data_IF_249951379099
#
_entry.id   IF_249951379099
#
_cell.length_a   1.000
_cell.length_b   1.000
_cell.length_c   1.000
_cell.angle_alpha   90.00
_cell.angle_beta   90.00
_cell.angle_gamma   90.00
#
_symmetry.space_group_name_H-M   'P 1'
#
loop_
_entity.id
_entity.type
_entity.pdbx_description
1 polymer ?
#
# COMPACT_ATOMS: atom_id res chain seq x y z
N UNK A 1 -12.93 -3.93 23.05
CA UNK A 1 -12.32 -4.24 22.07
C UNK A 1 -11.68 -3.26 21.11
N UNK A 2 -12.92 -2.40 20.25
CA UNK A 2 -13.15 -1.69 19.64
C UNK A 2 -12.76 -0.19 20.15
N UNK A 3 -12.82 0.29 21.35
CA UNK A 3 -12.81 1.08 21.86
C UNK A 3 -11.58 1.99 21.88
N UNK A 4 -10.45 2.55 21.05
CA UNK A 4 -8.84 2.55 21.39
C UNK A 4 -8.96 3.91 21.42
N UNK A 5 -8.12 4.19 22.80
CA UNK A 5 -7.44 5.27 22.95
C UNK A 5 -6.30 5.32 23.38
N UNK A 6 -5.24 6.43 22.68
CA UNK A 6 -3.64 6.63 22.96
C UNK A 6 -3.24 7.94 24.10
N UNK A 7 -2.50 7.87 24.41
CA UNK A 7 -1.72 9.54 25.55
C UNK A 7 -1.27 10.38 24.18
N UNK A 8 -1.64 11.08 24.19
CA UNK A 8 -0.70 12.10 22.68
C UNK A 8 -0.55 13.37 23.83
N UNK A 9 0.18 13.63 24.06
CA UNK A 9 0.97 15.25 24.57
C UNK A 9 -0.02 14.78 25.88
N UNK A 10 -0.07 14.06 26.83
CA UNK A 10 -0.44 14.42 28.31
C UNK A 10 -2.25 14.05 27.92
N UNK A 11 -2.54 13.71 27.12
CA UNK A 11 -4.32 13.43 27.11
C UNK A 11 -4.66 12.44 26.41
N UNK A 12 -5.48 11.79 27.26
CA UNK A 12 -5.99 10.46 26.19
C UNK A 12 -7.00 10.91 25.13
N UNK A 13 -6.85 10.55 24.11
CA UNK A 13 -7.45 11.03 22.55
C UNK A 13 -7.82 9.59 22.38
N UNK A 14 -9.37 10.01 21.80
CA UNK A 14 -9.87 8.87 20.86
C UNK A 14 -9.58 8.26 19.88
N UNK A 15 -9.50 7.83 19.38
CA UNK A 15 -9.09 7.31 17.63
C UNK A 15 -10.45 7.74 16.82
N UNK A 16 -10.09 8.44 15.98
CA UNK A 16 -10.99 8.79 14.99
C UNK A 16 -12.30 7.90 14.34
N UNK A 17 -11.83 6.99 13.72
CA UNK A 17 -12.51 6.29 13.46
C UNK A 17 -12.93 4.91 14.44
N UNK A 18 -12.82 5.31 15.49
CA UNK A 18 -13.53 4.23 16.45
C UNK A 18 -14.56 3.97 16.42
N UNK A 19 -15.86 4.87 16.53
CA UNK A 19 -17.34 4.54 16.17
C UNK A 19 -17.41 3.72 14.48
N UNK A 20 -16.86 4.16 13.57
CA UNK A 20 -16.83 3.08 12.83
C UNK A 20 -16.10 2.19 12.68
N UNK A 21 -15.22 1.77 13.17
CA UNK A 21 -14.41 0.56 13.19
C UNK A 21 -15.21 -0.23 14.41
N UNK A 22 -16.13 0.23 15.32
CA UNK A 22 -16.78 -0.68 15.84
C UNK A 22 -17.91 -1.31 15.36
N UNK A 23 -18.40 0.02 14.45
CA UNK A 23 -19.88 -0.62 13.66
C UNK A 23 -19.75 -1.82 12.52
N UNK A 24 -18.35 -1.60 11.81
CA UNK A 24 -17.52 -2.48 10.68
C UNK A 24 -17.60 -3.61 11.36
N UNK A 25 -17.00 -3.81 12.80
CA UNK A 25 -16.45 -5.24 13.44
C UNK A 25 -17.51 -5.97 14.62
N UNK A 26 -18.50 -4.65 14.48
CA UNK A 26 -19.71 -5.82 15.21
C UNK A 26 -21.10 -5.88 14.32
N UNK A 27 -21.32 -7.27 13.67
CA UNK A 27 -22.17 -7.11 12.99
C UNK A 27 -23.81 -7.32 13.44
N UNK A 28 -23.75 -6.97 14.84
CA UNK A 28 -24.96 -7.13 15.46
C UNK A 28 -25.34 -5.31 15.94
N UNK A 29 -24.88 -4.45 15.68
CA UNK A 29 -24.93 -3.25 15.37
C UNK A 29 -25.18 -2.75 13.83
N UNK A 30 -24.76 -3.19 12.96
CA UNK A 30 -24.38 -2.82 11.59
C UNK A 30 -25.68 -3.52 11.12
N UNK A 31 -26.68 -2.74 10.49
CA UNK A 31 -28.61 -3.36 9.88
C UNK A 31 -27.61 -4.42 8.57
N UNK A 32 -28.15 -5.70 9.25
CA UNK A 32 -27.92 -6.53 7.66
C UNK A 32 -28.09 -5.73 6.10
N UNK A 33 -29.12 -5.14 5.81
CA UNK A 33 -29.33 -4.63 4.62
C UNK A 33 -28.12 -3.80 3.86
N UNK A 34 -27.65 -3.06 4.31
CA UNK A 34 -26.21 -2.53 4.50
C UNK A 34 -24.93 -3.37 4.27
N UNK A 35 -24.86 -4.15 5.17
CA UNK A 35 -23.79 -5.67 4.60
C UNK A 35 -24.09 -6.25 3.65
N UNK A 36 -25.44 -6.79 3.29
CA UNK A 36 -26.12 -7.58 1.98
C UNK A 36 -25.81 -6.90 0.66
N UNK A 37 -26.05 -5.39 0.87
CA UNK A 37 -26.01 -4.31 -0.08
C UNK A 37 -24.87 -3.81 -0.68
N UNK A 38 -23.61 -3.67 0.56
CA UNK A 38 -22.40 -4.15 0.32
C UNK A 38 -21.80 -5.17 -0.80
N UNK A 39 -21.66 -6.37 0.02
CA UNK A 39 -21.78 -7.55 -0.30
C UNK A 39 -22.28 -8.05 -1.78
N UNK A 40 -23.17 -7.55 -2.26
CA UNK A 40 -23.89 -7.55 -3.67
C UNK A 40 -23.23 -7.18 -4.37
N UNK A 41 -22.55 -5.42 -4.33
CA UNK A 41 -21.85 -4.49 -5.16
C UNK A 41 -19.97 -5.41 -5.29
N UNK A 42 -19.49 -5.99 -4.33
CA UNK A 42 -18.32 -6.39 -4.51
C UNK A 42 -18.64 -8.19 -4.94
N UNK A 43 -19.58 -8.68 -5.03
CA UNK A 43 -19.33 -10.05 -5.46
C UNK A 43 -19.64 -9.65 -7.35
N UNK A 44 -19.90 -8.96 -7.55
CA UNK A 44 -19.30 -8.63 -9.23
C UNK A 44 -17.93 -8.22 -9.67
N UNK A 45 -17.38 -9.00 -10.58
CA UNK A 45 -16.27 -8.61 -11.16
C UNK A 45 -16.78 -7.25 -12.01
N UNK A 46 -15.76 -6.09 -11.90
CA UNK A 46 -16.06 -5.05 -12.29
C UNK A 46 -15.88 -5.55 -14.12
N UNK A 47 -16.58 -4.79 -14.78
CA UNK A 47 -16.58 -4.76 -16.61
C UNK A 47 -15.70 -4.46 -16.93
N UNK A 48 -15.02 -3.58 -16.60
CA UNK A 48 -13.24 -3.31 -16.78
C UNK A 48 -12.48 -4.46 -16.42
N UNK A 49 -12.54 -4.82 -15.65
CA UNK A 49 -11.84 -6.25 -15.45
C UNK A 49 -12.00 -7.39 -16.06
N UNK A 50 -13.33 -7.79 -16.32
CA UNK A 50 -13.55 -8.66 -17.39
C UNK A 50 -13.15 -8.18 -19.04
N UNK A 51 -13.47 -7.13 -19.03
CA UNK A 51 -12.69 -6.81 -20.81
C UNK A 51 -11.30 -6.85 -20.44
N UNK A 52 -10.30 -6.54 -19.21
CA UNK A 52 -8.93 -6.57 -19.44
C UNK A 52 -8.67 -7.58 -19.51
N UNK A 53 -9.09 -9.05 -18.69
CA UNK A 53 -8.70 -10.45 -19.06
C UNK A 53 -9.23 -10.98 -20.08
N UNK A 54 -10.02 -10.73 -21.09
CA UNK A 54 -10.18 -10.86 -22.35
C UNK A 54 -9.34 -10.37 -23.63
N UNK A 55 -8.36 -9.50 -22.95
CA UNK A 55 -7.60 -8.71 -24.04
C UNK A 55 -6.22 -9.66 -24.02
N UNK A 56 -5.74 -9.35 -25.47
CA UNK A 56 -4.62 -9.84 -25.93
C UNK A 56 -3.08 -9.19 -24.92
N UNK A 57 -2.35 -10.27 -24.17
CA UNK A 57 -1.48 -9.67 -23.28
C UNK A 57 0.28 -8.83 -24.32
N UNK A 58 0.11 -7.90 -24.03
CA UNK A 58 1.73 -7.53 -24.73
C UNK A 58 2.76 -8.08 -23.66
N UNK A 59 3.98 -7.10 -24.02
CA UNK A 59 5.11 -7.16 -23.27
C UNK A 59 4.85 -7.53 -21.21
N UNK A 60 5.50 -8.02 -20.78
CA UNK A 60 5.44 -7.72 -19.47
C UNK A 60 4.30 -8.12 -18.87
N UNK A 61 3.36 -8.53 -19.46
CA UNK A 61 1.74 -9.17 -19.82
C UNK A 61 1.03 -8.25 -19.21
N UNK A 62 1.00 -6.73 -20.40
CA UNK A 62 0.41 -5.40 -20.09
C UNK A 62 -0.80 -5.49 -21.13
N UNK A 63 -1.36 -5.19 -20.77
CA UNK A 63 -2.60 -5.05 -21.92
C UNK A 63 -3.71 -3.49 -21.78
N UNK A 64 -4.12 -3.23 -22.53
CA UNK A 64 -5.81 -1.80 -22.21
C UNK A 64 -4.80 -0.27 -22.06
N UNK A 65 -3.44 -0.16 -22.55
CA UNK A 65 -2.89 1.14 -22.44
C UNK A 65 -3.75 2.42 -21.99
N UNK A 66 -3.50 3.08 -21.03
CA UNK A 66 -4.20 4.07 -20.89
C UNK A 66 -3.22 5.22 -20.72
N UNK A 67 -3.31 7.18 -21.52
CA UNK A 67 -3.12 8.02 -21.52
C UNK A 67 -3.90 8.42 -20.13
N UNK A 68 -3.08 9.21 -19.29
CA UNK A 68 -3.32 9.91 -17.80
C UNK A 68 -2.94 11.28 -18.28
N UNK A 69 -3.71 11.95 -17.90
CA UNK A 69 -3.25 13.39 -17.79
C UNK A 69 -3.29 13.82 -15.87
N UNK A 70 -2.39 14.05 -15.33
CA UNK A 70 -2.32 14.68 -13.80
C UNK A 70 -1.55 15.77 -14.05
N UNK A 71 -2.89 16.48 -12.85
CA UNK A 71 -2.40 17.24 -12.16
C UNK A 71 -2.21 17.39 -10.50
N UNK A 72 -1.05 17.62 -9.82
CA UNK A 72 -0.36 17.32 -8.20
C UNK A 72 -0.48 18.59 -7.77
N UNK A 73 -1.21 19.21 -6.69
CA UNK A 73 -0.34 19.86 -5.74
C UNK A 73 -0.15 20.09 -4.27
N UNK A 74 0.77 20.77 -3.74
CA UNK A 74 0.28 20.87 -2.21
C UNK A 74 0.27 22.69 -2.25
N UNK A 75 -0.57 22.78 -1.09
CA UNK A 75 -0.52 24.47 -0.65
C UNK A 75 -0.65 24.45 0.93
N UNK A 76 0.42 25.45 0.84
CA UNK A 76 0.67 25.67 2.24
C UNK A 76 0.15 27.35 2.16
N UNK A 77 -0.94 27.56 3.63
CA UNK A 77 -1.61 28.37 4.28
C UNK A 77 -1.01 29.62 3.69
N UNK A 78 -1.65 30.92 3.53
CA UNK A 78 -0.18 32.07 3.92
C UNK A 78 -0.05 32.01 5.11
N UNK A 79 0.89 32.91 5.82
CA UNK A 79 1.58 32.80 6.77
C UNK A 79 1.62 31.57 7.92
N UNK A 80 1.80 30.86 7.52
CA UNK A 80 2.34 29.26 8.17
C UNK A 80 3.58 28.83 7.98
N UNK A 81 4.33 29.61 7.15
CA UNK A 81 6.13 29.84 7.41
C UNK A 81 6.60 31.34 7.52
N UNK A 82 7.14 31.57 7.91
CA UNK A 82 7.64 32.86 8.33
C UNK A 82 8.32 33.47 6.76
N UNK A 83 8.07 34.40 6.16
CA UNK A 83 8.21 35.41 4.98
C UNK A 83 9.75 35.77 5.05
N UNK A 84 10.02 34.75 3.39
CA UNK A 84 11.29 34.84 3.59
C UNK A 84 12.25 33.03 3.79
N UNK A 85 11.40 32.17 4.66
CA UNK A 85 11.90 31.04 4.66
C UNK A 85 11.59 30.10 3.43
N UNK A 86 12.34 29.10 3.34
CA UNK A 86 12.37 28.07 2.39
C UNK A 86 11.44 27.02 2.60
N UNK A 87 10.47 27.06 1.56
CA UNK A 87 9.32 25.59 1.61
C UNK A 87 9.71 24.87 0.74
N UNK A 88 9.90 23.96 0.81
CA UNK A 88 10.86 22.08 0.13
C UNK A 88 9.41 21.52 0.00
N UNK A 89 9.32 20.65 -1.43
CA UNK A 89 8.30 19.98 -1.68
C UNK A 89 8.71 18.78 -2.31
N UNK A 90 8.30 17.74 -2.41
CA UNK A 90 8.16 16.73 -3.18
C UNK A 90 7.44 15.64 -3.46
N UNK A 91 6.75 15.94 -4.62
CA UNK A 91 5.64 15.78 -5.18
C UNK A 91 5.82 14.34 -5.83
N UNK A 92 4.72 13.04 -5.72
CA UNK A 92 4.90 11.82 -6.39
C UNK A 92 5.08 11.73 -8.29
N UNK A 93 5.87 11.28 -8.09
CA UNK A 93 6.38 11.46 -10.24
C UNK A 93 6.47 9.93 -10.39
N UNK A 94 5.49 9.40 -11.81
CA UNK A 94 5.82 8.21 -12.22
C UNK A 94 7.26 7.66 -12.93
N UNK A 95 7.58 6.34 -12.79
CA UNK A 95 8.75 6.08 -13.07
C UNK A 95 8.26 4.53 -14.41
N UNK A 96 8.97 4.75 -15.06
CA UNK A 96 9.13 3.01 -16.15
C UNK A 96 9.02 1.59 -15.40
N UNK A 97 8.07 0.89 -15.17
CA UNK A 97 8.23 -0.11 -14.38
C UNK A 97 7.91 -1.12 -15.07
N UNK A 98 7.51 -1.26 -16.49
CA UNK A 98 6.94 -1.63 -17.38
C UNK A 98 4.84 -1.98 -17.62
N UNK A 99 4.60 -1.51 -16.88
CA UNK A 99 3.03 -0.71 -16.63
C UNK A 99 2.86 0.86 -16.57
N UNK A 100 4.07 1.20 -16.83
CA UNK A 100 3.75 2.75 -16.55
C UNK A 100 5.04 3.10 -17.72
N UNK A 101 4.76 4.33 -18.45
CA UNK A 101 5.48 4.32 -19.83
C UNK A 101 5.10 6.14 -20.26
N UNK A 102 6.31 6.65 -21.48
CA UNK A 102 5.50 7.65 -21.96
C UNK A 102 5.15 9.04 -21.04
N UNK A 103 6.20 9.21 -20.20
CA UNK A 103 6.28 10.35 -18.68
C UNK A 103 6.63 11.53 -19.97
N UNK A 104 5.95 12.85 -19.53
CA UNK A 104 6.00 14.16 -19.96
C UNK A 104 5.58 14.84 -18.37
N UNK A 105 6.74 15.68 -17.83
CA UNK A 105 6.40 16.49 -17.41
C UNK A 105 6.06 18.10 -18.29
N UNK A 106 4.87 18.21 -18.34
CA UNK A 106 3.88 19.29 -18.74
C UNK A 106 4.10 21.00 -18.62
N UNK A 107 4.04 20.52 -16.80
CA UNK A 107 4.81 22.38 -16.18
C UNK A 107 4.68 21.93 -15.00
N UNK A 108 5.44 22.64 -14.15
CA UNK A 108 5.66 22.66 -12.80
C UNK A 108 5.50 24.39 -12.38
N UNK A 109 4.80 24.59 -10.91
CA UNK A 109 4.93 25.98 -10.43
C UNK A 109 6.07 26.69 -10.01
N UNK A 110 7.65 25.81 -9.82
CA UNK A 110 8.96 26.13 -9.82
C UNK A 110 9.79 25.41 -10.59
N UNK A 111 10.85 25.53 -11.10
CA UNK A 111 11.95 24.64 -11.06
C UNK A 111 11.49 23.27 -10.37
N UNK A 112 11.79 22.45 -11.25
CA UNK A 112 11.40 21.04 -10.79
C UNK A 112 12.88 20.13 -11.24
N UNK A 113 12.77 19.41 -9.79
CA UNK A 113 14.14 18.50 -10.10
C UNK A 113 13.49 17.04 -9.75
N UNK A 114 13.78 16.76 -10.77
CA UNK A 114 13.55 14.67 -11.25
C UNK A 114 14.10 14.64 -10.03
N UNK A 115 14.15 13.46 -8.71
CA UNK A 115 15.07 12.39 -8.01
C UNK A 115 14.89 10.93 -8.52
N UNK A 116 16.06 11.20 -9.58
CA UNK A 116 16.12 9.61 -10.01
C UNK A 116 16.71 8.76 -9.24
N UNK A 117 16.84 7.35 -8.86
CA UNK A 117 17.97 6.42 -8.47
C UNK A 117 17.43 6.21 -6.82
N UNK A 118 16.18 6.47 -6.35
CA UNK A 118 15.44 6.14 -5.63
C UNK A 118 14.09 5.26 -5.71
N UNK A 119 13.76 4.14 -4.74
CA UNK A 119 12.72 4.06 -4.58
C UNK A 119 11.40 4.88 -4.89
N UNK A 120 11.56 5.73 -4.49
CA UNK A 120 10.33 6.47 -4.11
C UNK A 120 10.97 7.30 -5.39
N UNK A 121 10.53 7.86 -6.74
CA UNK A 121 10.12 8.42 -7.80
C UNK A 121 9.77 9.78 -7.14
N UNK A 122 10.09 11.11 -6.95
CA UNK A 122 9.24 12.46 -6.85
C UNK A 122 9.98 13.63 -7.63
N UNK A 123 9.05 14.58 -7.97
CA UNK A 123 9.53 16.09 -8.24
C UNK A 123 10.06 17.02 -7.03
N UNK A 124 11.27 17.31 -7.04
CA UNK A 124 11.51 18.56 -6.16
C UNK A 124 11.28 20.17 -6.51
N UNK A 125 10.76 20.37 -5.55
CA UNK A 125 10.49 22.05 -5.82
C UNK A 125 10.40 22.66 -4.90
N UNK A 126 11.26 24.32 -4.73
CA UNK A 126 11.11 24.97 -3.24
C UNK A 126 10.56 26.44 -3.71
N UNK A 127 10.19 26.83 -3.23
CA UNK A 127 9.70 28.44 -3.54
C UNK A 127 10.18 29.21 -1.84
N UNK A 128 10.35 30.77 -1.62
CA UNK A 128 10.19 30.81 -0.62
C UNK A 128 8.88 31.66 -0.36
N UNK A 129 8.62 31.52 1.28
CA UNK A 129 7.18 31.80 1.82
C UNK A 129 7.16 33.46 1.77
N UNK A 130 5.97 33.72 1.40
CA UNK A 130 5.60 35.41 0.87
C UNK A 130 4.89 35.68 1.92
N UNK A 131 4.61 36.67 2.37
CA UNK A 131 3.71 37.25 3.20
C UNK A 131 2.63 37.66 3.27
N UNK A 132 1.37 37.05 4.03
CA UNK A 132 -0.35 37.27 3.42
C UNK A 132 -0.59 36.38 2.38
N UNK A 133 0.54 35.45 1.59
CA UNK A 133 0.46 34.66 0.28
C UNK A 133 0.51 32.71 0.66
N UNK A 134 -0.47 32.12 0.45
CA UNK A 134 -0.15 30.68 0.44
C UNK A 134 0.96 30.41 -0.68
N UNK A 135 1.72 29.21 -0.40
CA UNK A 135 2.98 28.76 -1.50
C UNK A 135 2.09 27.59 -2.20
N UNK A 136 2.04 27.73 -3.29
CA UNK A 136 1.44 26.46 -3.80
C UNK A 136 2.46 26.00 -4.67
N UNK A 137 2.56 24.74 -4.50
CA UNK A 137 3.28 23.83 -5.65
C UNK A 137 2.85 23.01 -6.23
N UNK A 138 2.83 22.79 -7.64
CA UNK A 138 1.78 22.39 -8.78
C UNK A 138 2.62 21.69 -9.75
N UNK A 139 2.38 20.63 -10.21
CA UNK A 139 2.74 20.09 -11.54
C UNK A 139 1.88 19.37 -12.57
N UNK A 140 1.61 19.34 -13.63
CA UNK A 140 0.89 18.87 -14.82
C UNK A 140 1.52 17.75 -15.33
N UNK A 141 1.46 16.81 -15.36
CA UNK A 141 2.28 15.73 -15.87
C UNK A 141 1.36 14.76 -16.87
N UNK A 142 1.90 13.91 -17.97
CA UNK A 142 0.94 12.40 -18.45
C UNK A 142 2.01 11.57 -18.67
N UNK A 143 1.40 10.46 -18.23
CA UNK A 143 1.75 9.13 -18.87
C UNK A 143 0.99 7.97 -19.25
N UNK A 144 1.52 6.98 -19.68
CA UNK A 144 0.42 5.90 -19.85
C UNK A 144 0.75 5.01 -19.11
N UNK A 145 -0.62 4.21 -18.64
CA UNK A 145 -0.54 2.86 -17.61
C UNK A 145 -1.28 1.81 -17.89
N UNK A 146 -0.63 0.71 -18.26
CA UNK A 146 -1.40 -0.49 -19.14
C UNK A 146 -1.97 -1.65 -17.58
N UNK A 147 -3.04 -2.19 -17.93
CA UNK A 147 -3.10 -2.81 -17.17
C UNK A 147 -2.27 -4.40 -16.91
N UNK A 148 -2.21 -4.86 -16.37
CA UNK A 148 -0.92 -6.20 -15.67
C UNK A 148 -2.15 -7.58 -15.56
N UNK A 149 -1.89 -8.53 -16.32
CA UNK A 149 -2.19 -9.49 -16.02
C UNK A 149 -1.74 -10.56 -15.50
N UNK A 150 -1.74 -11.66 -14.21
CA UNK A 150 -0.94 -12.75 -14.27
C UNK A 150 -1.63 -14.16 -14.21
N UNK A 151 -1.55 -14.69 -15.12
CA UNK A 151 -2.37 -16.07 -14.18
C UNK A 151 -2.16 -17.35 -13.49
N UNK A 152 -1.62 -17.63 -12.94
CA UNK A 152 -1.66 -18.79 -11.55
C UNK A 152 -0.86 -19.66 -12.42
N UNK A 153 -1.49 -20.66 -13.30
CA UNK A 153 -0.90 -21.75 -14.19
C UNK A 153 0.30 -20.96 -14.36
N UNK A 154 0.71 -19.68 -15.42
CA UNK A 154 1.62 -19.26 -16.35
C UNK A 154 2.90 -19.00 -14.98
N UNK A 155 2.32 -18.57 -13.89
CA UNK A 155 3.30 -18.24 -12.80
C UNK A 155 3.37 -19.75 -12.27
N UNK A 156 3.12 -20.79 -11.60
CA UNK A 156 3.42 -22.03 -11.55
C UNK A 156 4.20 -22.41 -12.61
N UNK A 157 3.89 -22.54 -13.65
CA UNK A 157 4.70 -23.06 -15.18
C UNK A 157 6.50 -22.38 -15.32
N UNK A 158 6.34 -21.59 -14.77
CA UNK A 158 7.62 -20.22 -14.89
C UNK A 158 8.53 -20.40 -13.74
N UNK A 159 8.00 -20.73 -12.49
CA UNK A 159 8.81 -20.68 -11.10
C UNK A 159 10.07 -21.02 -11.51
N UNK A 160 11.07 -20.46 -10.75
CA UNK A 160 12.61 -20.61 -10.90
C UNK A 160 13.04 -20.79 -9.33
N UNK A 161 14.04 -21.45 -9.08
CA UNK A 161 14.59 -21.46 -7.74
C UNK A 161 14.75 -20.27 -7.29
N UNK A 162 15.14 -20.01 -6.03
CA UNK A 162 15.85 -18.92 -5.29
C UNK A 162 17.38 -19.42 -5.28
N UNK A 163 17.86 -17.87 -5.73
CA UNK A 163 19.76 -18.18 -5.38
C UNK A 163 19.61 -17.66 -3.69
N UNK A 164 19.34 -18.70 -2.86
CA UNK A 164 19.65 -17.83 -1.70
C UNK A 164 20.60 -17.48 -1.09
N UNK A 165 21.87 -17.50 -1.71
CA UNK A 165 23.15 -16.58 -1.77
C UNK A 165 23.05 -15.16 -2.00
N UNK A 166 22.29 -15.42 -3.36
CA UNK A 166 22.24 -13.82 -3.83
C UNK A 166 21.82 -12.28 -3.17
N UNK A 167 22.37 -11.45 -2.99
CA UNK A 167 22.04 -9.95 -2.17
C UNK A 167 20.38 -9.85 -1.99
N UNK A 168 19.49 -9.88 -3.22
CA UNK A 168 18.52 -10.01 -3.35
C UNK A 168 17.72 -10.82 -2.55
N UNK A 169 17.79 -11.75 -2.56
CA UNK A 169 17.06 -12.84 -1.61
C UNK A 169 17.31 -12.41 0.07
N UNK A 170 18.85 -12.38 -0.20
CA UNK A 170 18.71 -11.81 1.72
C UNK A 170 18.26 -10.73 1.99
N UNK A 171 17.94 -9.39 1.70
CA UNK A 171 17.91 -8.21 1.46
C UNK A 171 16.06 -8.24 1.54
N UNK A 172 15.42 -9.23 0.42
CA UNK A 172 13.99 -9.31 0.48
C UNK A 172 13.68 -10.32 1.62
N UNK A 173 14.01 -11.09 2.03
CA UNK A 173 13.71 -12.13 3.41
C UNK A 173 14.59 -11.96 4.92
N UNK A 174 14.83 -10.62 4.71
CA UNK A 174 15.99 -10.14 5.56
C UNK A 174 14.84 -9.31 7.25
N UNK A 175 15.10 -9.50 8.24
CA UNK A 175 13.67 -8.91 8.86
C UNK A 175 14.19 -7.20 9.55
N UNK A 176 13.33 -6.34 8.71
CA UNK A 176 13.57 -4.76 8.90
C UNK A 176 12.51 -4.44 9.91
N UNK A 177 13.17 -4.60 11.56
CA UNK A 177 12.14 -3.66 12.54
C UNK A 177 11.97 -2.46 12.29
N UNK A 178 10.77 -1.94 13.14
CA UNK A 178 10.11 -2.53 13.38
C UNK A 178 8.81 -3.51 13.22
N UNK A 179 8.59 -3.17 11.68
CA UNK A 179 7.49 -3.61 11.41
C UNK A 179 7.25 -5.02 9.81
N UNK A 180 8.73 -4.92 9.83
CA UNK A 180 8.86 -6.81 9.42
C UNK A 180 9.37 -7.42 10.25
N UNK A 181 8.77 -8.13 10.58
CA UNK A 181 8.97 -9.08 11.70
C UNK A 181 9.18 -10.67 11.16
N UNK A 182 10.48 -11.05 11.26
CA UNK A 182 10.39 -12.89 11.38
C UNK A 182 11.25 -13.33 12.82
N UNK A 183 10.31 -13.78 13.30
CA UNK A 183 10.75 -13.96 14.55
C UNK A 183 9.90 -16.12 14.46
N UNK A 184 10.17 -16.36 15.91
CA UNK A 184 9.67 -17.96 16.23
C UNK A 184 8.17 -18.07 16.03
N UNK A 185 7.51 -17.30 15.77
CA UNK A 185 5.82 -16.68 16.33
C UNK A 185 5.24 -16.66 14.95
N UNK A 186 6.28 -15.57 13.74
CA UNK A 186 5.45 -15.64 12.73
C UNK A 186 6.34 -16.74 12.10
N UNK A 187 7.11 -17.53 12.16
CA UNK A 187 7.49 -18.94 11.41
C UNK A 187 6.27 -19.77 12.06
N UNK A 188 6.19 -19.77 12.95
CA UNK A 188 5.52 -21.09 13.85
C UNK A 188 3.76 -20.95 12.76
N UNK A 189 3.43 -19.61 12.90
CA UNK A 189 2.22 -19.46 12.51
C UNK A 189 2.29 -19.88 10.92
N UNK A 190 3.09 -19.28 10.44
CA UNK A 190 3.05 -19.53 8.71
C UNK A 190 3.45 -20.88 8.14
N UNK A 191 3.63 -21.54 9.55
CA UNK A 191 4.30 -23.15 9.13
C UNK A 191 2.65 -23.60 9.44
N UNK A 192 2.57 -23.17 10.47
CA UNK A 192 0.99 -23.84 10.51
C UNK A 192 -0.48 -23.56 9.36
N UNK A 193 -0.32 -22.28 9.09
CA UNK A 193 -1.20 -22.13 7.87
C UNK A 193 -0.66 -22.78 6.50
N UNK A 194 0.76 -22.97 5.97
CA UNK A 194 0.60 -23.26 4.71
C UNK A 194 0.71 -25.00 4.67
N UNK A 195 1.05 -25.63 6.23
CA UNK A 195 1.24 -27.23 6.42
C UNK A 195 2.30 -27.95 5.52
N UNK A 196 1.75 -28.82 4.73
CA UNK A 196 2.87 -29.62 4.12
C UNK A 196 3.23 -28.88 2.28
N UNK A 197 2.74 -27.98 2.07
CA UNK A 197 2.91 -26.98 0.66
C UNK A 197 4.26 -26.42 0.77
N UNK A 198 4.91 -27.04 -0.25
CA UNK A 198 6.35 -26.51 -0.27
C UNK A 198 6.35 -25.71 -1.65
N UNK A 199 5.64 -25.11 -2.27
CA UNK A 199 5.35 -24.23 -3.80
C UNK A 199 5.19 -22.79 -2.88
N UNK A 200 6.33 -22.20 -3.33
CA UNK A 200 5.91 -20.80 -2.28
C UNK A 200 4.79 -20.19 -3.06
N UNK A 201 4.62 -19.78 -3.95
CA UNK A 201 3.59 -19.37 -5.12
C UNK A 201 1.90 -20.37 -4.08
N UNK A 202 2.21 -21.40 -4.35
CA UNK A 202 1.10 -21.72 -2.88
C UNK A 202 0.82 -21.52 -1.76
N UNK A 203 2.36 -21.13 -1.32
CA UNK A 203 2.31 -21.13 -0.26
C UNK A 203 1.88 -19.50 0.20
N UNK A 204 2.89 -18.49 -0.24
CA UNK A 204 1.53 -17.01 -0.45
C UNK A 204 0.43 -16.92 -0.45
N UNK A 205 -0.69 -18.09 -1.76
CA UNK A 205 -1.69 -17.39 -1.44
C UNK A 205 -2.44 -18.51 -0.75
N UNK A 206 -1.79 -19.44 -0.12
CA UNK A 206 -2.54 -20.03 1.21
C UNK A 206 -2.88 -18.87 2.66
N UNK A 207 -1.39 -18.42 2.84
CA UNK A 207 -0.99 -17.16 3.40
C UNK A 207 -1.89 -16.03 2.73
N UNK A 208 -2.51 -15.76 1.77
CA UNK A 208 -3.09 -14.23 1.73
C UNK A 208 -4.84 -14.58 1.97
N UNK A 209 -5.60 -16.00 1.47
CA UNK A 209 -6.62 -16.66 1.94
C UNK A 209 -6.97 -16.50 3.26
N UNK A 210 -5.71 -17.04 4.15
CA UNK A 210 -6.06 -17.33 5.94
C UNK A 210 -6.41 -15.76 6.35
N UNK A 211 -5.23 -14.71 5.62
CA UNK A 211 -5.35 -12.93 6.25
C UNK A 211 -6.62 -12.57 5.56
N UNK A 212 -7.03 -12.95 4.76
CA UNK A 212 -8.40 -12.60 3.96
C UNK A 212 -9.64 -13.05 5.12
N UNK A 213 -9.57 -14.39 5.24
CA UNK A 213 -10.73 -14.64 6.02
C UNK A 213 -10.83 -14.25 7.62
N UNK A 214 -9.53 -14.01 8.02
CA UNK A 214 -9.60 -13.59 9.45
C UNK A 214 -9.35 -12.78 9.86
N UNK A 215 -8.81 -11.64 8.79
CA UNK A 215 -8.43 -10.06 9.42
C UNK A 215 -9.61 -9.66 8.73
N UNK A 216 -10.34 -9.17 9.03
CA UNK A 216 -11.55 -7.96 8.51
C UNK A 216 -10.90 -6.68 8.51
N UNK A 217 -11.34 -5.97 7.55
CA UNK A 217 -10.74 -4.46 7.45
C UNK A 217 -10.89 -3.39 8.02
N UNK A 218 -10.78 -2.78 8.70
CA UNK A 218 -11.17 -1.46 9.72
C UNK A 218 -9.51 -0.27 9.93
N UNK A 219 -10.67 0.68 9.73
CA UNK A 219 -9.48 2.21 10.12
C UNK A 219 -8.02 1.78 10.70
N UNK A 220 -7.16 2.41 9.94
CA UNK A 220 -6.02 1.85 11.28
C UNK A 220 -5.64 3.11 12.23
N UNK A 221 -5.22 2.97 13.75
CA UNK A 221 -4.84 4.32 14.28
C UNK A 221 -3.36 4.82 13.30
N UNK A 222 -2.74 6.34 13.91
CA UNK A 222 -1.97 6.56 12.76
C UNK A 222 -0.66 5.36 13.44
N UNK A 223 0.37 4.94 12.36
CA UNK A 223 0.84 3.55 12.57
C UNK A 223 2.50 4.28 13.43
N UNK A 224 3.24 5.54 13.28
CA UNK A 224 3.43 6.45 14.09
C UNK A 224 3.61 5.65 16.05
N UNK A 225 2.23 5.44 16.25
CA UNK A 225 1.62 4.98 17.38
C UNK A 225 2.03 3.49 17.63
N UNK A 226 2.42 3.10 16.83
CA UNK A 226 2.06 1.38 16.75
C UNK A 226 4.11 0.72 17.21
N UNK A 227 4.09 -0.11 17.96
CA UNK A 227 5.63 -0.26 18.22
C UNK A 227 6.22 -1.30 16.73
N UNK A 228 4.78 -2.50 16.94
CA UNK A 228 5.50 -3.62 15.63
C UNK A 228 3.75 -3.45 15.38
N UNK A 229 3.87 -3.40 13.84
CA UNK A 229 2.54 -3.31 13.41
C UNK A 229 2.20 -5.34 13.23
N UNK A 230 2.85 -5.84 12.65
CA UNK A 230 2.54 -7.37 12.37
C UNK A 230 2.30 -7.53 13.54
N UNK A 231 2.74 -7.52 14.57
CA UNK A 231 2.06 -7.69 16.19
C UNK A 231 1.00 -7.37 16.85
N UNK A 232 0.66 -6.07 16.56
CA UNK A 232 -0.27 -5.26 16.97
C UNK A 232 -1.88 -6.09 15.85
N UNK A 233 -1.54 -6.57 14.35
CA UNK A 233 -2.65 -6.71 13.92
C UNK A 233 -2.63 -8.14 14.27
N UNK A 234 -1.70 -9.37 14.58
CA UNK A 234 -2.17 -10.70 15.40
C UNK A 234 -2.79 -10.33 16.74
N UNK A 235 -2.98 -9.12 17.47
CA UNK A 235 -3.29 -9.23 18.84
C UNK A 235 -4.80 -8.47 18.60
N UNK A 236 -5.00 -7.49 17.63
CA UNK A 236 -6.31 -7.08 17.43
C UNK A 236 -7.24 -8.11 16.67
N UNK A 237 -6.80 -8.63 15.78
CA UNK A 237 -7.59 -9.54 14.62
C UNK A 237 -7.78 -8.67 13.81
N UNK A 238 -8.01 -7.73 13.80
CA UNK A 238 -8.35 -7.19 12.00
C UNK A 238 -7.33 -5.74 12.07
N UNK A 239 -7.42 -5.02 10.62
CA UNK A 239 -6.72 -4.18 10.41
C UNK A 239 -6.78 -2.82 9.17
N UNK A 240 -6.31 -1.99 8.89
CA UNK A 240 -6.03 -1.81 7.56
C UNK A 240 -5.05 -1.97 6.36
N UNK A 241 -5.43 -1.78 4.96
CA UNK A 241 -4.37 -2.91 4.01
C UNK A 241 -3.11 -2.60 4.19
N UNK A 242 -2.26 -1.79 4.52
CA UNK A 242 -0.81 -1.40 5.17
C UNK A 242 -0.71 -2.37 6.73
N UNK A 243 -1.58 -2.43 7.24
CA UNK A 243 -1.29 -3.25 8.29
C UNK A 243 -1.09 -4.50 8.00
N UNK A 244 -2.10 -5.08 7.33
CA UNK A 244 -1.96 -6.39 6.95
C UNK A 244 -1.28 -6.99 5.90
N UNK A 245 -0.81 -6.33 5.14
CA UNK A 245 0.14 -6.25 4.09
C UNK A 245 1.48 -6.37 4.86
N UNK A 246 1.60 -5.73 5.92
CA UNK A 246 3.09 -5.62 6.84
C UNK A 246 3.05 -7.25 7.58
N UNK A 247 1.76 -7.73 8.04
CA UNK A 247 1.82 -9.17 8.55
C UNK A 247 2.02 -9.95 7.86
N UNK A 248 1.23 -10.09 6.27
CA UNK A 248 1.97 -10.88 5.13
C UNK A 248 3.08 -10.89 4.91
N UNK A 249 3.42 -10.18 4.66
CA UNK A 249 5.50 -9.69 4.02
C UNK A 249 6.28 -10.41 5.59
N UNK A 250 5.86 -9.96 6.90
CA UNK A 250 6.36 -11.18 8.03
C UNK A 250 6.04 -12.29 7.89
N UNK A 251 4.91 -12.75 7.32
CA UNK A 251 4.59 -14.47 7.55
C UNK A 251 5.00 -15.07 5.92
N UNK A 252 5.45 -14.41 5.27
CA UNK A 252 6.22 -15.11 4.11
C UNK A 252 7.94 -14.90 4.23
N UNK A 253 8.61 -13.74 4.92
CA UNK A 253 9.87 -13.75 5.01
C UNK A 253 10.26 -14.79 6.04
N UNK A 254 9.27 -14.96 6.97
CA UNK A 254 9.55 -16.20 8.06
C UNK A 254 9.31 -17.60 7.32
N UNK A 255 9.42 -17.91 6.10
CA UNK A 255 9.16 -19.41 5.44
C UNK A 255 10.40 -18.81 4.01
N UNK A 256 11.39 -18.27 4.19
CA UNK A 256 12.01 -17.54 3.06
C UNK A 256 11.57 -17.15 1.91
N UNK A 257 10.27 -16.50 1.80
CA UNK A 257 9.50 -16.07 0.23
C UNK A 257 9.83 -14.75 0.66
#
# INVERSE_FOLDING_TARGET
KYLETRMIDGEERWFRKTISNFALLNKDVYPAEIVQGKKKEYAKVHPMCEHILTQKLEENNTCDWKKVNATFYIEVPADAVPAGETIKAWLPYPFDNGRQRNFLLLSSSSQAIHSSGSLHHTVYMEQKAVKGQPTRFEMKFSYEVGAQVFHQADILKNLKSYDKQSDLYKKFTAQELPHMLVNKQMKTLAQKIVGAETNPVLQASLIYDWISANYPWAGAIDYSTIPCIPQYVLDINHGDCGQVTLLYISLLRSLGI
#
